data_IF_172708158261
#
_entry.id   IF_172708158261
#
_cell.length_a   1.000
_cell.length_b   1.000
_cell.length_c   1.000
_cell.angle_alpha   90.00
_cell.angle_beta   90.00
_cell.angle_gamma   90.00
#
_symmetry.space_group_name_H-M   'P 1'
#
loop_
_entity.id
_entity.type
_entity.pdbx_description
1 polymer ?
#
# COMPACT_ATOMS: atom_id res chain seq x y z
N UNK A 1 71.46 29.31 19.13
CA UNK A 1 70.75 29.99 20.49
C UNK A 1 69.70 31.06 20.22
N UNK A 2 68.48 30.60 20.17
CA UNK A 2 68.10 29.27 21.20
C UNK A 2 66.59 29.97 21.24
N UNK A 3 65.43 28.86 21.37
CA UNK A 3 64.08 29.16 22.04
C UNK A 3 63.00 28.75 20.74
N UNK A 4 62.39 27.84 20.65
CA UNK A 4 61.89 27.07 21.06
C UNK A 4 59.85 27.57 20.93
N UNK A 5 59.08 26.93 20.70
CA UNK A 5 58.30 27.20 20.48
C UNK A 5 56.84 27.68 21.72
N UNK A 6 56.48 28.71 21.12
CA UNK A 6 55.11 29.20 22.03
C UNK A 6 54.56 30.63 20.73
N UNK A 7 52.74 29.89 20.11
CA UNK A 7 51.64 29.64 20.61
C UNK A 7 50.96 28.58 20.32
N UNK A 8 50.48 27.21 20.54
CA UNK A 8 49.15 27.17 20.08
C UNK A 8 48.33 27.51 18.82
N UNK A 9 47.95 26.17 17.84
CA UNK A 9 47.49 26.38 16.81
C UNK A 9 45.59 26.29 17.47
N UNK A 10 45.16 27.87 16.98
CA UNK A 10 43.86 27.80 17.58
C UNK A 10 42.92 26.98 16.11
N UNK A 11 42.63 26.36 16.72
CA UNK A 11 41.10 25.24 16.11
C UNK A 11 40.48 26.53 16.22
N UNK A 12 39.63 26.35 14.84
CA UNK A 12 38.14 27.32 15.25
C UNK A 12 37.01 26.69 15.62
N UNK A 13 36.63 26.40 16.74
CA UNK A 13 36.13 26.18 17.63
C UNK A 13 34.43 26.04 16.39
N UNK A 14 34.15 25.26 15.84
CA UNK A 14 33.00 25.01 15.32
C UNK A 14 31.78 24.89 15.96
N UNK A 15 31.20 25.44 16.14
CA UNK A 15 29.63 25.57 16.87
C UNK A 15 29.42 23.99 16.34
N UNK A 16 28.86 22.90 17.09
CA UNK A 16 27.77 22.42 16.86
C UNK A 16 26.69 22.87 16.77
N UNK A 17 25.60 22.17 15.68
CA UNK A 17 24.54 22.90 15.62
C UNK A 17 23.98 22.67 16.86
N UNK A 18 23.41 23.35 17.78
CA UNK A 18 22.32 22.51 18.56
C UNK A 18 20.94 22.20 18.21
N UNK A 19 20.78 20.74 18.17
CA UNK A 19 20.06 20.17 17.65
C UNK A 19 18.65 20.96 18.32
N UNK A 20 17.51 20.66 16.92
CA UNK A 20 16.12 21.12 17.12
C UNK A 20 15.39 20.91 18.74
N UNK A 21 15.05 21.61 19.47
CA UNK A 21 14.68 21.04 21.00
C UNK A 21 13.58 20.13 20.45
N UNK A 22 13.42 18.89 21.20
CA UNK A 22 12.54 17.56 20.48
C UNK A 22 11.50 17.99 20.88
N UNK A 23 10.19 18.29 20.58
CA UNK A 23 8.65 18.75 20.70
C UNK A 23 7.84 17.23 21.10
N UNK A 24 7.67 16.63 22.25
CA UNK A 24 7.30 15.49 22.43
C UNK A 24 5.38 15.22 22.01
N UNK A 25 5.00 16.66 21.04
CA UNK A 25 3.83 16.44 20.48
C UNK A 25 4.04 16.46 19.34
N UNK A 26 5.14 15.96 18.25
CA UNK A 26 5.51 16.15 16.97
C UNK A 26 4.92 14.24 16.82
N UNK A 27 5.32 13.75 18.06
CA UNK A 27 4.78 11.91 18.33
C UNK A 27 3.22 11.75 18.90
N UNK A 28 2.47 12.70 19.07
CA UNK A 28 1.54 12.33 19.51
C UNK A 28 0.28 12.04 18.40
N UNK A 29 0.15 10.79 17.77
CA UNK A 29 -0.81 10.39 17.01
C UNK A 29 -2.28 11.23 17.86
N UNK A 30 -3.01 11.50 16.42
CA UNK A 30 -4.09 12.49 16.43
C UNK A 30 -5.17 11.49 16.99
N UNK A 31 -5.25 10.79 18.51
CA UNK A 31 -6.43 9.98 19.17
C UNK A 31 -8.12 10.86 18.18
N UNK A 32 -8.63 10.67 17.11
CA UNK A 32 -9.70 10.84 16.82
C UNK A 32 -10.46 9.63 16.94
N UNK A 33 -11.25 10.05 17.80
CA UNK A 33 -12.63 9.19 18.04
C UNK A 33 -12.81 8.48 16.43
N UNK A 34 -13.43 7.06 16.57
CA UNK A 34 -13.82 6.34 15.55
C UNK A 34 -14.89 7.21 14.43
N UNK A 35 -15.00 7.93 13.82
CA UNK A 35 -16.51 9.06 12.93
C UNK A 35 -16.22 7.31 12.06
N UNK A 36 -17.72 6.79 12.71
CA UNK A 36 -18.24 5.77 11.28
C UNK A 36 -17.43 6.04 10.01
N UNK A 37 -16.85 5.28 9.68
CA UNK A 37 -16.14 4.91 7.61
C UNK A 37 -17.31 3.26 8.01
N UNK A 38 -18.25 3.85 7.20
CA UNK A 38 -19.44 2.84 6.79
C UNK A 38 -18.27 1.93 5.23
N UNK A 39 -17.70 0.92 5.61
CA UNK A 39 -16.78 0.35 4.35
C UNK A 39 -17.89 -0.67 3.35
N UNK A 40 -17.37 -0.21 2.01
CA UNK A 40 -18.45 -0.74 0.66
C UNK A 40 -17.44 -2.18 0.98
N UNK A 41 -18.39 -3.23 0.12
CA UNK A 41 -17.78 -4.81 -0.05
C UNK A 41 -16.60 -5.05 -0.51
N UNK A 42 -15.92 -4.38 -1.16
CA UNK A 42 -14.54 -4.63 -2.12
C UNK A 42 -13.53 -4.62 -1.23
N UNK A 43 -13.30 -3.33 -0.21
CA UNK A 43 -12.51 -3.48 0.57
C UNK A 43 -12.18 -4.80 2.04
N UNK A 44 -12.88 -5.57 1.69
CA UNK A 44 -13.37 -6.46 2.84
C UNK A 44 -12.02 -7.69 1.57
N UNK A 45 -12.07 -7.58 0.55
CA UNK A 45 -11.11 -8.76 -0.73
C UNK A 45 -9.55 -8.79 -0.34
N UNK A 46 -9.17 -7.52 -0.31
CA UNK A 46 -7.56 -6.74 0.05
C UNK A 46 -7.02 -7.12 1.23
N UNK A 47 -8.07 -7.59 2.78
CA UNK A 47 -7.95 -7.79 3.79
C UNK A 47 -7.57 -9.69 4.07
N UNK A 48 -8.00 -10.36 3.26
CA UNK A 48 -8.40 -11.69 3.66
C UNK A 48 -7.13 -12.57 2.97
N UNK A 49 -6.31 -12.21 2.12
CA UNK A 49 -5.11 -12.99 2.04
C UNK A 49 -5.59 -14.28 1.42
N UNK A 50 -5.95 -14.10 0.41
CA UNK A 50 -6.69 -15.60 -0.28
C UNK A 50 -5.50 -16.34 -0.59
N UNK A 51 -4.52 -15.30 -0.81
CA UNK A 51 -3.69 -16.73 -1.76
C UNK A 51 -1.97 -16.00 -1.08
N UNK A 52 -1.38 -16.81 -0.24
CA UNK A 52 -0.53 -17.34 0.40
C UNK A 52 0.12 -17.68 1.32
N UNK A 53 0.71 -18.89 1.81
CA UNK A 53 0.36 -19.96 2.31
C UNK A 53 1.64 -20.37 4.17
N UNK A 54 1.13 -20.63 4.80
CA UNK A 54 1.14 -21.65 6.08
C UNK A 54 2.77 -21.41 6.96
N UNK A 55 2.63 -21.31 8.51
CA UNK A 55 3.32 -22.56 9.02
C UNK A 55 2.78 -22.81 10.55
N UNK A 56 2.13 -23.01 11.58
CA UNK A 56 1.90 -23.46 12.54
C UNK A 56 3.45 -23.92 14.06
N UNK A 57 3.63 -23.73 14.76
CA UNK A 57 2.71 -24.54 15.79
C UNK A 57 2.92 -23.87 17.32
N UNK A 58 1.46 -24.73 17.97
CA UNK A 58 1.31 -25.45 19.45
C UNK A 58 1.30 -24.65 20.75
N UNK A 59 0.45 -24.81 21.48
CA UNK A 59 -0.17 -25.00 22.82
C UNK A 59 -0.65 -23.79 23.12
N UNK A 60 -1.84 -23.51 23.97
CA UNK A 60 -2.94 -24.35 24.49
C UNK A 60 -3.87 -23.76 25.56
N UNK A 61 -4.91 -24.79 25.32
CA UNK A 61 -6.51 -24.48 25.67
C UNK A 61 -6.91 -24.01 27.50
N UNK A 62 -7.68 -22.75 27.35
CA UNK A 62 -8.21 -22.13 27.96
C UNK A 62 -9.70 -21.66 27.97
N UNK A 63 -10.53 -22.43 28.05
CA UNK A 63 -12.29 -22.37 29.16
C UNK A 63 -13.13 -21.29 28.99
N UNK A 64 -14.40 -21.46 29.09
CA UNK A 64 -15.15 -20.61 29.71
C UNK A 64 -16.15 -20.07 28.72
N UNK A 65 -17.03 -20.61 28.38
CA UNK A 65 -18.53 -19.99 27.80
C UNK A 65 -19.36 -19.74 29.46
N UNK A 66 -19.59 -18.89 28.87
CA UNK A 66 -21.10 -18.58 29.71
C UNK A 66 -22.29 -18.19 29.06
N UNK A 67 -23.02 -19.18 28.88
CA UNK A 67 -24.61 -18.99 29.30
C UNK A 67 -25.17 -17.78 27.92
N UNK A 68 -26.30 -18.27 27.07
CA UNK A 68 -27.48 -18.06 26.63
C UNK A 68 -28.20 -16.93 27.78
N UNK A 69 -28.38 -16.18 26.60
CA UNK A 69 -29.77 -15.47 26.81
C UNK A 69 -30.62 -14.98 25.57
N UNK A 70 -31.32 -16.02 25.51
CA UNK A 70 -32.34 -16.26 24.52
C UNK A 70 -33.25 -14.66 24.81
N UNK A 71 -33.16 -14.12 23.40
CA UNK A 71 -34.39 -12.62 22.71
C UNK A 71 -35.10 -13.04 21.73
N UNK A 72 -36.02 -14.33 21.84
CA UNK A 72 -37.04 -14.12 21.01
C UNK A 72 -37.17 -12.84 20.63
N UNK A 73 -37.05 -12.24 19.42
CA UNK A 73 -37.58 -11.21 18.43
C UNK A 73 -38.05 -11.61 17.20
N UNK A 74 -38.86 -11.69 17.18
CA UNK A 74 -40.13 -12.70 15.79
C UNK A 74 -39.76 -11.24 15.27
N UNK A 75 -38.69 -11.74 14.24
CA UNK A 75 -38.44 -11.18 12.99
C UNK A 75 -39.76 -12.18 11.69
N UNK A 76 -40.57 -11.14 11.43
CA UNK A 76 -41.66 -11.44 10.30
C UNK A 76 -40.72 -11.70 9.74
N UNK A 77 -41.10 -12.55 8.69
CA UNK A 77 -40.43 -13.49 7.57
C UNK A 77 -40.81 -11.95 6.75
N UNK A 78 -39.83 -11.29 6.44
CA UNK A 78 -39.52 -10.28 5.24
C UNK A 78 -38.80 -11.63 4.32
N UNK A 79 -40.34 -11.73 3.33
CA UNK A 79 -40.28 -12.49 2.38
C UNK A 79 -38.57 -12.00 1.24
N UNK A 80 -37.50 -12.68 1.30
CA UNK A 80 -36.69 -12.48 0.23
C UNK A 80 -36.86 -12.79 -0.64
N UNK A 81 -37.42 -11.73 -1.56
CA UNK A 81 -37.87 -12.05 -2.92
C UNK A 81 -36.53 -11.81 -3.49
N UNK A 82 -36.28 -12.57 -4.29
CA UNK A 82 -34.90 -12.38 -5.13
C UNK A 82 -34.71 -11.63 -6.02
N UNK A 83 -34.15 -10.07 -6.45
CA UNK A 83 -34.30 -9.68 -7.37
C UNK A 83 -34.27 -10.11 -8.63
N UNK A 84 -35.97 -9.42 -9.25
CA UNK A 84 -36.46 -10.26 -10.79
C UNK A 84 -34.95 -9.47 -11.98
N UNK A 85 -34.08 -10.78 -11.81
CA UNK A 85 -33.34 -10.39 -13.35
C UNK A 85 -34.17 -9.94 -14.57
N UNK A 86 -33.81 -8.90 -14.87
CA UNK A 86 -34.80 -8.40 -16.28
C UNK A 86 -34.50 -8.88 -17.55
N UNK A 87 -33.42 -10.24 -17.63
CA UNK A 87 -33.08 -10.89 -18.49
C UNK A 87 -33.55 -12.42 -17.57
N UNK A 88 -34.03 -12.98 -16.63
CA UNK A 88 -34.48 -14.04 -16.56
C UNK A 88 -35.63 -14.50 -17.65
N UNK A 89 -35.44 -15.80 -18.18
CA UNK A 89 -35.38 -16.21 -19.56
C UNK A 89 -36.86 -17.03 -19.25
N UNK A 90 -38.05 -16.21 -19.11
CA UNK A 90 -38.94 -16.96 -18.71
C UNK A 90 -39.99 -16.02 -19.01
N UNK A 91 -40.37 -15.01 -19.89
CA UNK A 91 -41.47 -14.24 -20.54
C UNK A 91 -41.18 -14.09 -22.17
N UNK A 92 -41.82 -15.00 -22.93
CA UNK A 92 -42.59 -14.73 -24.07
C UNK A 92 -41.36 -14.39 -25.24
N UNK A 93 -41.50 -15.14 -26.49
CA UNK A 93 -40.98 -14.75 -27.60
C UNK A 93 -41.47 -13.46 -28.26
N UNK A 94 -41.49 -12.74 -27.76
CA UNK A 94 -41.95 -11.42 -28.20
C UNK A 94 -40.76 -9.71 -28.00
N UNK A 95 -40.95 -9.48 -29.59
CA UNK A 95 -39.87 -9.21 -30.12
C UNK A 95 -39.36 -7.62 -29.05
N UNK A 96 -37.70 -7.82 -28.18
CA UNK A 96 -37.55 -6.50 -27.53
C UNK A 96 -37.37 -4.89 -28.26
N UNK A 97 -38.13 -4.29 -27.61
CA UNK A 97 -37.90 -3.10 -28.45
C UNK A 97 -37.04 -2.03 -27.44
N UNK A 98 -35.97 -1.77 -27.95
CA UNK A 98 -35.23 -0.43 -26.91
C UNK A 98 -35.79 0.58 -27.49
N UNK A 99 -36.25 1.67 -27.00
CA UNK A 99 -36.34 3.33 -27.40
C UNK A 99 -35.06 3.36 -28.11
N UNK A 100 -34.93 4.39 -28.95
CA UNK A 100 -33.79 4.84 -30.19
C UNK A 100 -32.74 5.13 -29.35
N UNK A 101 -32.90 6.47 -28.50
CA UNK A 101 -32.63 7.51 -27.58
C UNK A 101 -31.61 6.46 -26.62
N UNK A 102 -32.33 5.54 -26.17
CA UNK A 102 -31.32 4.53 -25.08
C UNK A 102 -30.30 3.64 -25.56
N UNK A 103 -30.98 3.32 -27.02
CA UNK A 103 -30.02 2.69 -27.79
C UNK A 103 -28.33 3.27 -27.74
N UNK A 104 -28.81 4.79 -28.29
CA UNK A 104 -28.06 5.41 -28.39
C UNK A 104 -27.09 6.30 -26.93
N UNK A 105 -27.63 5.95 -26.28
CA UNK A 105 -27.31 6.62 -24.89
C UNK A 105 -26.06 5.44 -24.52
N UNK A 106 -26.55 4.08 -24.23
CA UNK A 106 -25.70 3.05 -24.39
C UNK A 106 -24.15 2.26 -25.85
N UNK A 107 -24.74 3.17 -26.79
CA UNK A 107 -23.14 3.27 -27.73
C UNK A 107 -22.33 4.08 -27.24
N UNK A 108 -22.78 5.23 -27.16
CA UNK A 108 -21.99 6.22 -25.95
C UNK A 108 -21.54 6.15 -25.06
N UNK A 109 -21.84 5.33 -24.28
CA UNK A 109 -21.67 4.89 -22.95
C UNK A 109 -20.23 3.96 -23.01
N UNK A 110 -20.70 2.62 -24.57
CA UNK A 110 -19.80 1.33 -24.91
C UNK A 110 -18.27 2.67 -25.46
N UNK A 111 -18.58 3.48 -26.35
CA UNK A 111 -17.92 4.22 -26.73
C UNK A 111 -16.93 4.37 -25.58
N UNK A 112 -17.54 5.50 -24.71
CA UNK A 112 -16.56 5.93 -23.72
C UNK A 112 -15.77 4.71 -23.04
N UNK A 113 -16.30 3.90 -22.55
CA UNK A 113 -15.86 2.19 -21.81
C UNK A 113 -14.51 2.05 -22.80
N UNK A 114 -14.41 2.02 -24.10
CA UNK A 114 -13.90 1.50 -25.10
C UNK A 114 -12.39 2.65 -24.94
N UNK A 115 -12.71 4.20 -24.88
CA UNK A 115 -11.92 4.88 -24.65
C UNK A 115 -11.26 4.77 -23.60
N UNK A 116 -11.74 4.54 -22.28
CA UNK A 116 -10.95 4.26 -20.84
C UNK A 116 -10.44 2.95 -21.01
N UNK A 117 -10.62 2.35 -21.20
CA UNK A 117 -9.52 0.85 -21.73
C UNK A 117 -8.71 0.98 -22.70
N UNK A 118 -8.53 2.01 -23.57
CA UNK A 118 -7.28 2.36 -24.33
C UNK A 118 -6.52 3.11 -23.49
N UNK A 119 -6.55 3.83 -23.22
CA UNK A 119 -6.33 5.08 -21.87
C UNK A 119 -5.18 4.26 -20.97
N UNK A 120 -6.06 2.96 -20.20
CA UNK A 120 -5.66 1.93 -19.64
C UNK A 120 -4.38 1.26 -19.60
N UNK A 121 -4.57 0.94 -20.51
CA UNK A 121 -3.59 0.16 -21.44
C UNK A 121 -2.19 0.94 -22.06
N UNK A 122 -2.61 1.90 -22.28
CA UNK A 122 -1.05 3.07 -22.59
C UNK A 122 -0.56 3.55 -20.87
N UNK A 123 -1.40 3.89 -19.73
CA UNK A 123 -0.81 3.83 -18.84
C UNK A 123 -0.03 2.30 -18.10
N UNK A 124 -0.93 1.49 -18.42
CA UNK A 124 -0.10 0.11 -17.79
C UNK A 124 1.14 -0.26 -18.96
N UNK A 125 0.99 0.05 -20.54
CA UNK A 125 2.62 -0.18 -20.58
C UNK A 125 3.83 1.05 -20.37
N UNK A 126 2.68 2.25 -19.96
CA UNK A 126 3.55 3.37 -19.27
C UNK A 126 4.54 3.16 -18.18
N UNK A 127 3.58 2.19 -17.36
CA UNK A 127 4.13 1.66 -16.03
C UNK A 127 4.77 0.44 -15.99
N UNK A 128 4.52 -0.52 -16.84
CA UNK A 128 5.41 -0.90 -17.05
C UNK A 128 7.11 -1.18 -17.40
N UNK A 129 6.98 0.56 -18.32
CA UNK A 129 8.29 0.37 -18.81
C UNK A 129 9.19 1.35 -17.63
N UNK A 130 8.39 1.96 -16.79
CA UNK A 130 8.89 3.22 -15.82
C UNK A 130 9.25 1.89 -14.64
N UNK A 131 9.03 0.49 -14.24
CA UNK A 131 9.31 -0.06 -13.73
C UNK A 131 10.73 -0.91 -14.11
N UNK A 132 10.61 -1.27 -15.31
CA UNK A 132 11.80 -1.74 -16.08
C UNK A 132 12.87 -0.73 -16.02
N UNK A 133 12.70 0.28 -16.43
CA UNK A 133 13.70 1.64 -15.52
C UNK A 133 14.28 1.46 -14.29
N UNK A 134 13.34 1.44 -13.29
CA UNK A 134 13.38 1.21 -12.02
C UNK A 134 14.49 0.45 -11.48
N UNK A 135 14.47 -0.72 -12.08
CA UNK A 135 15.16 -1.83 -11.66
C UNK A 135 16.57 -1.75 -12.10
N UNK A 136 16.56 -1.46 -13.44
CA UNK A 136 17.49 -1.14 -13.93
C UNK A 136 18.90 -0.10 -13.54
N UNK A 137 17.72 1.28 -12.84
CA UNK A 137 18.91 1.96 -11.99
C UNK A 137 18.86 1.33 -10.82
N UNK A 138 18.44 1.20 -9.91
CA UNK A 138 18.30 -0.07 -9.37
C UNK A 138 19.69 -0.84 -8.90
N UNK A 139 19.64 -1.54 -10.14
CA UNK A 139 20.54 -2.54 -10.31
C UNK A 139 21.84 -1.64 -10.24
N UNK A 140 22.20 -0.87 -11.00
CA UNK A 140 23.27 0.32 -11.01
C UNK A 140 23.83 0.69 -10.06
N UNK A 141 22.40 1.29 -9.04
CA UNK A 141 22.82 1.81 -7.48
C UNK A 141 23.79 0.97 -6.72
N UNK A 142 23.14 -0.27 -6.60
CA UNK A 142 23.46 -1.35 -5.93
C UNK A 142 24.97 -1.96 -6.48
N UNK A 143 24.95 -1.79 -7.60
CA UNK A 143 26.78 -2.08 -8.42
C UNK A 143 27.43 -1.08 -7.85
N UNK A 144 27.33 0.40 -7.85
CA UNK A 144 27.85 1.36 -7.34
C UNK A 144 28.11 1.88 -5.76
N UNK A 145 27.54 1.09 -5.12
CA UNK A 145 27.45 1.03 -3.21
C UNK A 145 28.20 0.18 -3.22
N UNK A 146 27.80 -1.04 -3.62
CA UNK A 146 28.96 -2.27 -3.35
C UNK A 146 30.38 -2.22 -3.80
N UNK A 147 30.50 -1.33 -4.81
CA UNK A 147 32.04 -1.27 -5.69
C UNK A 147 32.38 -0.10 -4.48
N UNK A 148 31.41 0.86 -3.89
CA UNK A 148 31.86 2.06 -3.41
C UNK A 148 32.27 1.06 -1.65
N UNK A 149 31.62 0.25 -1.27
CA UNK A 149 31.51 -0.59 0.05
C UNK A 149 32.86 -1.22 -0.66
N UNK A 150 33.22 -1.74 -1.26
CA UNK A 150 34.64 -2.45 -1.50
C UNK A 150 35.74 -2.08 -1.54
N UNK A 151 35.70 -0.40 -2.10
CA UNK A 151 37.26 0.47 -2.01
C UNK A 151 37.29 0.77 -0.75
N UNK A 152 35.96 1.36 0.11
CA UNK A 152 36.50 1.46 1.47
C UNK A 152 36.78 0.62 2.42
N UNK A 153 36.41 -0.97 2.20
CA UNK A 153 37.13 -1.78 3.09
C UNK A 153 38.35 -1.94 2.67
N UNK A 154 38.96 -1.65 1.04
CA UNK A 154 40.53 -1.76 0.47
C UNK A 154 41.17 -0.54 1.50
N UNK A 155 40.78 0.61 0.99
CA UNK A 155 41.23 1.74 1.93
C UNK A 155 41.26 1.35 3.76
N UNK A 156 40.04 1.04 4.05
CA UNK A 156 40.34 0.47 5.37
C UNK A 156 41.58 -0.47 5.41
N UNK A 157 41.68 -1.39 4.60
CA UNK A 157 42.99 -2.66 5.11
C UNK A 157 43.88 -2.25 4.55
N UNK A 158 44.35 -0.78 3.64
CA UNK A 158 45.41 -0.65 3.63
C UNK A 158 46.13 0.47 5.08
N UNK A 159 45.21 1.07 5.47
CA UNK A 159 45.04 2.20 6.54
C UNK A 159 45.95 1.50 8.15
N UNK A 160 44.82 0.34 7.93
CA UNK A 160 44.65 -0.12 9.46
C UNK A 160 45.58 -1.44 9.41
N UNK A 161 45.67 -1.94 8.47
CA UNK A 161 46.16 -4.05 8.30
C UNK A 161 47.64 -3.44 7.52
N UNK A 162 48.22 -2.33 7.26
CA UNK A 162 49.46 -1.86 6.96
C UNK A 162 50.38 -3.29 6.50
N UNK A 163 50.60 -3.51 5.65
CA UNK A 163 52.52 -4.01 5.32
C UNK A 163 53.20 -3.51 6.16
#
# INVERSE_FOLDING_TARGET
MGWLFGKKKITPKVPFPEGKNFNEKALQFNRRAPSEKVFEPEQVHAAVGVNEPISTPEQAPMDEEPKTEELNKEMGANEFVPPKNPFSTAANNEPLFIKVEVYQKILNELSAIKSNISELREASKSLEHSEYNEDKNFSKLRRTTKSAHDKLLQVDKIIFKGD
#
